data_IF_732051536079
#
_entry.id   IF_732051536079
#
_cell.length_a   1.000
_cell.length_b   1.000
_cell.length_c   1.000
_cell.angle_alpha   90.00
_cell.angle_beta   90.00
_cell.angle_gamma   90.00
#
_symmetry.space_group_name_H-M   'P 1'
#
loop_
_entity.id
_entity.type
_entity.pdbx_description
1 polymer ?
#
# COMPACT_ATOMS: atom_id res chain seq x y z
N UNK A 1 -2.16 20.36 0.75
CA UNK A 1 -2.03 19.46 -0.05
C UNK A 1 -0.92 18.40 0.01
N UNK A 2 0.47 19.15 -0.39
CA UNK A 2 1.69 18.99 -0.98
C UNK A 2 2.24 18.35 0.18
N UNK A 3 1.74 18.60 1.39
CA UNK A 3 2.91 18.27 2.76
C UNK A 3 2.43 17.00 3.53
N UNK A 4 0.96 16.11 2.84
CA UNK A 4 0.72 14.59 2.80
C UNK A 4 1.56 14.05 2.54
N UNK A 5 1.81 14.13 0.93
CA UNK A 5 2.55 13.00 -0.08
C UNK A 5 4.06 13.23 0.75
N UNK A 6 4.03 14.26 0.56
CA UNK A 6 5.71 14.13 1.02
C UNK A 6 6.26 13.10 2.19
N UNK A 7 5.17 12.98 2.90
CA UNK A 7 5.26 11.81 4.79
C UNK A 7 5.49 10.64 4.33
N UNK A 8 4.48 10.53 2.82
CA UNK A 8 4.24 9.18 1.84
C UNK A 8 5.29 9.17 1.41
N UNK A 9 6.48 9.44 0.73
CA UNK A 9 7.89 9.72 0.21
C UNK A 9 8.43 9.09 0.94
N UNK A 10 8.87 9.34 2.41
CA UNK A 10 9.33 9.26 3.79
C UNK A 10 9.10 8.31 4.26
N UNK A 11 8.42 7.66 3.64
CA UNK A 11 7.79 5.83 4.60
C UNK A 11 7.92 4.66 3.89
N UNK A 12 8.53 5.17 2.79
CA UNK A 12 9.37 4.20 2.46
C UNK A 12 10.99 3.73 2.47
N UNK A 13 10.88 2.97 3.95
CA UNK A 13 11.44 2.31 4.10
C UNK A 13 12.61 1.40 3.58
N UNK A 14 11.91 0.97 2.77
CA UNK A 14 12.26 -0.30 1.93
C UNK A 14 11.42 -0.13 0.59
N UNK A 15 12.16 -1.35 -0.63
CA UNK A 15 11.09 -1.51 -1.47
C UNK A 15 9.88 -2.14 -1.35
N UNK A 16 9.61 -2.73 -0.31
CA UNK A 16 8.59 -3.56 -0.08
C UNK A 16 7.33 -2.40 0.64
N UNK A 17 7.98 -1.56 1.10
CA UNK A 17 6.87 -0.28 1.52
C UNK A 17 6.38 0.27 0.24
N UNK A 18 7.34 0.46 -0.86
CA UNK A 18 6.89 0.84 -1.83
C UNK A 18 5.73 0.20 -2.75
N UNK A 19 6.60 -1.07 -3.36
CA UNK A 19 5.29 -2.17 -3.52
C UNK A 19 4.67 -2.50 -3.13
N UNK A 20 4.22 -2.46 -1.61
CA UNK A 20 2.94 -3.17 -1.28
C UNK A 20 1.89 -1.54 -1.44
N UNK A 21 2.35 -0.45 -1.06
CA UNK A 21 1.40 1.23 -1.26
C UNK A 21 1.05 1.01 -2.41
N UNK A 22 1.93 0.83 -3.38
CA UNK A 22 1.61 0.73 -4.95
C UNK A 22 0.13 -0.14 -5.60
N UNK A 23 0.58 -1.10 -4.74
CA UNK A 23 -0.65 -2.14 -5.28
C UNK A 23 -1.48 -1.99 -4.55
N UNK A 24 -1.66 -1.29 -2.91
CA UNK A 24 -2.79 -0.80 -2.24
C UNK A 24 -3.60 -0.19 -2.98
N UNK A 25 -2.51 1.32 -3.60
CA UNK A 25 -3.59 2.12 -3.99
C UNK A 25 -4.47 1.84 -5.27
N UNK A 26 -3.39 1.06 -6.47
CA UNK A 26 -4.30 0.72 -7.59
C UNK A 26 -5.16 0.00 -7.36
N UNK A 27 -5.49 -1.10 -5.81
CA UNK A 27 -6.78 -1.79 -5.46
C UNK A 27 -7.71 -0.53 -5.07
N UNK A 28 -7.15 1.05 -4.50
CA UNK A 28 -8.43 1.39 -4.38
C UNK A 28 -8.73 2.09 -5.61
N UNK A 29 -8.45 2.20 -6.26
CA UNK A 29 -8.90 3.27 -7.86
C UNK A 29 -9.56 1.86 -8.13
N UNK A 30 -10.14 1.03 -7.68
CA UNK A 30 -10.55 -0.31 -8.33
C UNK A 30 -10.10 -1.04 -9.42
N UNK A 31 -8.45 -1.26 -9.56
CA UNK A 31 -8.26 -2.13 -10.04
C UNK A 31 -7.81 -3.60 -9.50
N UNK A 32 -8.22 -3.91 -10.07
CA UNK A 32 -7.71 -6.06 -9.75
C UNK A 32 -6.87 -6.36 -9.85
N UNK A 33 -6.02 -6.61 -8.70
CA UNK A 33 -4.72 -7.19 -8.62
C UNK A 33 -4.61 -8.22 -7.55
N UNK A 34 -3.89 -9.33 -8.42
CA UNK A 34 -3.52 -10.27 -7.44
C UNK A 34 -2.17 -10.36 -6.64
N UNK A 35 -2.25 -9.85 -5.81
CA UNK A 35 -0.86 -9.73 -4.44
C UNK A 35 -0.13 -11.00 -4.47
N UNK A 36 -0.91 -12.05 -4.77
CA UNK A 36 -0.19 -13.20 -4.44
C UNK A 36 0.69 -13.43 -5.78
N UNK A 37 0.66 -13.03 -6.84
CA UNK A 37 0.92 -13.20 -8.08
C UNK A 37 2.57 -12.07 -7.93
N UNK A 38 1.94 -10.84 -7.29
CA UNK A 38 3.11 -9.80 -7.11
C UNK A 38 4.17 -10.55 -6.06
N UNK A 39 3.94 -11.09 -5.27
CA UNK A 39 4.84 -11.85 -4.62
C UNK A 39 5.41 -13.33 -4.87
N UNK A 40 4.92 -13.84 -5.80
CA UNK A 40 5.34 -14.83 -6.34
C UNK A 40 7.13 -15.46 -7.20
N UNK A 41 7.66 -14.49 -7.01
CA UNK A 41 9.54 -14.26 -7.06
C UNK A 41 9.96 -13.69 -5.91
N UNK A 42 9.34 -13.25 -4.10
CA UNK A 42 9.54 -12.99 -3.76
C UNK A 42 10.25 -14.04 -2.78
N UNK A 43 11.48 -13.85 -1.67
CA UNK A 43 11.66 -14.71 -0.87
C UNK A 43 10.69 -14.32 0.35
N UNK A 44 10.83 -15.52 0.99
CA UNK A 44 9.45 -15.83 2.01
C UNK A 44 9.52 -14.35 3.08
N UNK A 45 10.67 -14.08 3.39
CA UNK A 45 11.15 -12.88 4.00
C UNK A 45 10.86 -11.43 3.35
N UNK A 46 10.74 -11.16 2.08
CA UNK A 46 10.64 -10.28 1.38
C UNK A 46 9.02 -10.74 1.24
N UNK A 47 8.25 -11.65 0.92
CA UNK A 47 6.81 -11.80 0.81
C UNK A 47 6.15 -11.42 2.36
N UNK A 48 6.62 -11.74 3.62
CA UNK A 48 6.16 -11.57 4.76
C UNK A 48 5.69 -10.22 4.98
N UNK A 49 6.76 -9.63 4.29
CA UNK A 49 7.27 -8.17 4.77
C UNK A 49 6.26 -7.60 4.04
N UNK A 50 5.96 -7.66 2.48
CA UNK A 50 5.17 -7.28 1.60
C UNK A 50 3.66 -7.38 1.80
N UNK A 51 3.45 -8.22 2.33
CA UNK A 51 1.89 -8.65 2.73
C UNK A 51 1.22 -7.79 4.25
N UNK A 52 2.50 -7.79 4.98
CA UNK A 52 2.25 -6.69 6.09
C UNK A 52 1.68 -5.33 5.79
N UNK A 53 2.95 -5.04 4.88
CA UNK A 53 3.02 -3.34 4.40
C UNK A 53 1.48 -3.26 3.71
N UNK A 54 1.27 -4.42 2.91
CA UNK A 54 -0.03 -4.11 2.05
C UNK A 54 -0.93 -3.77 2.94
N UNK A 55 -1.41 -4.99 4.06
CA UNK A 55 -2.25 -4.55 4.88
C UNK A 55 -2.41 -3.39 5.60
N UNK A 56 -1.36 -2.83 6.01
CA UNK A 56 -1.24 -1.49 6.35
C UNK A 56 -1.77 -0.37 5.39
N UNK A 57 -1.15 -0.45 4.54
CA UNK A 57 -1.60 0.56 3.28
C UNK A 57 -2.86 0.59 2.77
N UNK A 58 -3.95 -0.48 2.40
CA UNK A 58 -5.49 -0.76 2.44
C UNK A 58 -5.84 -0.40 3.49
N UNK A 59 -5.56 -0.28 4.77
CA UNK A 59 -6.21 0.02 5.98
C UNK A 59 -6.19 1.71 5.83
N UNK A 60 -4.96 1.81 5.54
CA UNK A 60 -4.94 3.91 5.52
C UNK A 60 -5.81 4.19 4.63
N UNK A 61 -5.67 3.77 3.21
CA UNK A 61 -6.85 4.04 2.17
C UNK A 61 -7.93 4.02 2.18
N UNK A 62 -8.51 2.60 3.01
CA UNK A 62 -10.07 2.97 2.96
C UNK A 62 -10.13 3.52 4.40
N UNK A 63 -9.38 4.35 5.58
CA UNK A 63 -9.46 5.07 6.27
C UNK A 63 -9.98 6.29 5.95
N UNK A 64 -9.12 7.31 4.54
CA UNK A 64 -8.82 8.18 4.03
C UNK A 64 -10.34 8.41 3.05
N UNK A 65 -10.95 7.11 2.65
CA UNK A 65 -12.28 7.58 1.84
C UNK A 65 -13.40 7.60 3.01
N UNK A 66 -13.29 7.22 4.00
CA UNK A 66 -14.55 7.61 5.05
C UNK A 66 -14.52 8.74 5.83
N UNK A 67 -12.73 9.68 5.80
CA UNK A 67 -12.95 10.45 5.91
C UNK A 67 -13.48 11.63 5.26
N UNK A 68 -13.20 11.69 3.80
CA UNK A 68 -14.01 12.02 2.75
C UNK A 68 -15.35 12.19 2.92
N UNK A 69 -15.82 10.99 3.35
CA UNK A 69 -17.64 10.62 3.25
C UNK A 69 -18.16 11.44 3.97
N UNK A 70 -17.26 11.64 5.22
CA UNK A 70 -18.07 12.44 6.77
C UNK A 70 -18.05 13.94 6.65
N UNK A 71 -17.44 14.81 5.57
CA UNK A 71 -17.99 15.97 5.28
C UNK A 71 -18.90 16.70 4.42
#
# INVERSE_FOLDING_TARGET
MVNSVSRHLAAYSSDMDFLASSIALMEWQGREIDAGKVAGNMSESQSRLFFERLSYFRQLYQAASMAEHSL
#
